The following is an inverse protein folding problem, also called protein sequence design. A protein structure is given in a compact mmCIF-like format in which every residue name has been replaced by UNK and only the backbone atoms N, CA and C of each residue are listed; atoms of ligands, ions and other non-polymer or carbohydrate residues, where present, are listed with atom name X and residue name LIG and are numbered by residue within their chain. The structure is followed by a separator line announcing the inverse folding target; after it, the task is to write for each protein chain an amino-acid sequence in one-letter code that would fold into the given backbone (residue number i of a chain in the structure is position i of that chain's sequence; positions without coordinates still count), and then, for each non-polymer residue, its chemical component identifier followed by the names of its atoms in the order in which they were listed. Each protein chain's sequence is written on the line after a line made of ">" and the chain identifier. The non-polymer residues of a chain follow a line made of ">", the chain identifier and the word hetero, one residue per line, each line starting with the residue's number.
data_IF_716366251950
#
_entry.id   IF_716366251950
#
_cell.length_a   1.000
_cell.length_b   1.000
_cell.length_c   1.000
_cell.angle_alpha   90.00
_cell.angle_beta   90.00
_cell.angle_gamma   90.00
#
_symmetry.space_group_name_H-M   'P 1'
#
loop_
_entity.id
_entity.type
_entity.pdbx_description
1 polymer ?
#
# COMPACT_ATOMS: atom_id res chain seq x y z
N UNK A 1 -47.41 16.00 -22.68
CA UNK A 1 -46.69 14.95 -22.38
C UNK A 1 -45.62 15.37 -21.75
N UNK A 2 -45.24 15.10 -20.85
CA UNK A 2 -44.37 16.24 -19.92
C UNK A 2 -43.20 14.88 -19.62
N UNK A 3 -41.83 14.54 -20.44
CA UNK A 3 -40.65 14.08 -20.33
C UNK A 3 -40.12 13.88 -18.97
N UNK A 4 -40.89 13.55 -18.06
CA UNK A 4 -40.07 13.02 -16.63
C UNK A 4 -38.56 12.58 -16.85
N UNK A 5 -38.12 13.21 -17.01
CA UNK A 5 -36.11 12.76 -16.73
C UNK A 5 -36.38 11.86 -15.59
N UNK A 6 -36.72 10.55 -15.66
CA UNK A 6 -36.13 9.36 -14.55
C UNK A 6 -34.99 9.18 -14.74
N UNK A 7 -33.86 9.26 -14.02
CA UNK A 7 -32.94 9.07 -13.90
C UNK A 7 -32.44 7.65 -14.13
N UNK A 8 -32.10 6.68 -14.86
CA UNK A 8 -31.87 5.53 -14.58
C UNK A 8 -30.92 5.04 -13.47
N UNK A 9 -31.34 3.61 -13.48
CA UNK A 9 -30.72 2.85 -11.93
C UNK A 9 -29.17 3.07 -11.95
N UNK A 10 -28.65 3.24 -13.14
CA UNK A 10 -27.25 3.23 -13.83
C UNK A 10 -26.80 4.65 -13.02
N UNK A 11 -27.35 5.87 -13.09
CA UNK A 11 -27.20 6.63 -12.83
C UNK A 11 -27.49 7.02 -10.90
N UNK A 12 -28.41 6.22 -10.81
CA UNK A 12 -28.61 6.57 -9.22
C UNK A 12 -27.22 5.83 -8.62
N UNK A 13 -27.16 4.76 -8.70
CA UNK A 13 -26.03 4.14 -8.29
C UNK A 13 -24.80 4.68 -8.58
N UNK A 14 -24.33 5.04 -9.98
CA UNK A 14 -23.17 6.05 -9.51
C UNK A 14 -23.11 7.43 -8.83
N UNK A 15 -23.95 8.16 -8.86
CA UNK A 15 -24.12 9.20 -7.77
C UNK A 15 -24.43 8.96 -6.35
N UNK A 16 -24.93 7.58 -6.00
CA UNK A 16 -24.86 7.20 -4.82
C UNK A 16 -23.14 6.67 -4.30
N UNK A 17 -22.55 6.57 -5.42
CA UNK A 17 -21.12 6.13 -5.06
C UNK A 17 -20.34 7.32 -5.49
N UNK A 18 -20.43 8.37 -5.83
CA UNK A 18 -19.31 9.52 -5.74
C UNK A 18 -19.94 9.95 -4.42
N UNK A 19 -21.13 10.50 -3.88
CA UNK A 19 -21.72 10.20 -2.62
C UNK A 19 -21.00 9.87 -1.18
N UNK A 20 -20.65 8.41 -1.42
CA UNK A 20 -20.41 7.30 -0.67
C UNK A 20 -18.62 8.21 -0.48
N UNK A 21 -18.03 8.32 -1.39
CA UNK A 21 -16.41 8.51 -1.53
C UNK A 21 -16.58 9.86 -0.59
N UNK A 22 -17.33 11.22 -1.26
CA UNK A 22 -17.52 12.21 -1.07
C UNK A 22 -17.37 12.40 0.58
N UNK A 23 -18.73 11.82 1.18
CA UNK A 23 -18.60 11.47 2.72
C UNK A 23 -18.07 10.74 3.43
N UNK A 24 -16.89 9.48 2.66
CA UNK A 24 -16.13 8.94 3.81
C UNK A 24 -14.92 9.65 3.45
N UNK A 25 -14.66 10.36 2.26
CA UNK A 25 -13.55 11.37 2.77
C UNK A 25 -13.38 12.50 3.69
N UNK A 26 -14.54 13.07 3.76
CA UNK A 26 -15.31 14.60 4.52
C UNK A 26 -15.09 13.62 6.01
N UNK A 27 -16.29 12.77 6.20
CA UNK A 27 -16.30 12.27 7.18
C UNK A 27 -15.68 11.71 7.93
N UNK A 28 -14.79 11.36 9.21
CA UNK A 28 -14.50 10.23 9.93
C UNK A 28 -15.11 8.62 10.59
N UNK A 29 -15.77 8.54 9.31
CA UNK A 29 -16.86 7.33 9.23
C UNK A 29 -16.12 6.36 8.48
N UNK A 30 -16.49 4.74 9.12
CA UNK A 30 -15.73 3.56 8.01
C UNK A 30 -16.50 3.68 6.60
N UNK A 31 -15.80 3.62 5.57
CA UNK A 31 -16.40 3.53 4.42
C UNK A 31 -17.07 2.42 3.68
N UNK A 32 -17.04 1.38 4.36
CA UNK A 32 -17.50 0.22 4.42
C UNK A 32 -19.06 -0.16 4.52
N UNK A 33 -19.19 0.51 5.91
CA UNK A 33 -20.34 1.05 6.92
C UNK A 33 -20.93 1.91 5.84
N UNK A 34 -20.58 2.81 5.02
CA UNK A 34 -21.49 3.89 4.54
C UNK A 34 -21.67 3.11 3.18
N UNK A 35 -21.28 2.50 2.55
CA UNK A 35 -21.64 1.10 1.27
C UNK A 35 -22.31 0.52 1.68
N UNK A 36 -22.46 -0.30 2.91
CA UNK A 36 -23.50 -1.37 2.74
C UNK A 36 -25.14 -0.25 3.42
N UNK A 37 -24.80 0.77 3.73
CA UNK A 37 -26.26 1.85 3.73
C UNK A 37 -26.33 2.29 2.58
N UNK A 38 -25.87 2.16 1.20
CA UNK A 38 -26.18 2.54 0.33
C UNK A 38 -25.83 1.83 -0.61
N UNK A 39 -25.68 0.41 -0.77
CA UNK A 39 -26.12 -1.10 -0.99
C UNK A 39 -27.71 -1.56 -0.80
N UNK A 40 -27.77 -1.51 0.63
CA UNK A 40 -29.23 -1.41 0.82
C UNK A 40 -30.11 -0.23 0.23
N UNK A 41 -30.34 0.98 -0.14
CA UNK A 41 -31.24 2.18 -0.11
C UNK A 41 -31.33 1.83 -1.90
N UNK A 42 -30.10 1.61 -2.48
CA UNK A 42 -29.98 1.69 -3.88
C UNK A 42 -30.69 0.35 -4.12
N UNK A 43 -30.15 -0.46 -3.86
CA UNK A 43 -30.81 -2.02 -3.84
C UNK A 43 -32.27 -1.96 -3.42
N UNK A 44 -32.48 -1.99 -2.70
CA UNK A 44 -34.19 -2.17 -2.37
C UNK A 44 -35.07 -0.91 -2.95
N UNK A 45 -34.65 0.35 -2.87
CA UNK A 45 -35.87 1.60 -3.53
C UNK A 45 -35.41 1.62 -5.09
N UNK A 46 -34.10 1.38 -5.81
CA UNK A 46 -34.13 1.84 -6.94
C UNK A 46 -33.93 0.47 -7.76
N UNK A 47 -33.71 -0.60 -7.31
CA UNK A 47 -33.77 -2.20 -8.26
C UNK A 47 -34.78 -2.81 -7.36
N UNK A 48 -35.37 -2.51 -6.52
CA UNK A 48 -36.02 -3.19 -6.27
C UNK A 48 -35.34 -4.98 -5.52
N UNK A 49 -34.56 -4.96 -5.22
CA UNK A 49 -33.74 -6.34 -4.30
C UNK A 49 -34.84 -6.57 -3.07
N UNK A 50 -34.74 -7.76 -2.52
CA UNK A 50 -34.79 -8.28 -1.27
C UNK A 50 -33.70 -7.98 -0.55
N UNK A 51 -33.67 -8.21 0.48
CA UNK A 51 -32.53 -7.90 1.52
C UNK A 51 -31.59 -9.43 1.63
N UNK A 52 -31.89 -10.60 0.90
CA UNK A 52 -30.76 -11.45 0.64
C UNK A 52 -30.18 -11.45 -0.49
N UNK A 53 -30.89 -10.83 -1.61
CA UNK A 53 -30.10 -10.61 -3.07
C UNK A 53 -29.24 -9.56 -2.56
N UNK A 54 -28.90 -8.43 -1.52
CA UNK A 54 -28.08 -7.37 -1.37
C UNK A 54 -27.11 -8.38 -0.22
N UNK A 55 -27.20 -9.08 0.61
CA UNK A 55 -26.23 -9.58 1.05
C UNK A 55 -25.60 -10.46 0.58
N UNK A 56 -26.37 -11.16 -0.72
CA UNK A 56 -25.51 -12.51 -1.70
C UNK A 56 -24.59 -12.00 -2.11
N UNK A 57 -24.50 -10.68 -2.49
CA UNK A 57 -23.50 -9.15 -2.67
C UNK A 57 -22.10 -9.33 -1.87
N UNK A 58 -22.37 -9.75 -1.10
CA UNK A 58 -20.89 -9.50 0.16
C UNK A 58 -20.16 -11.16 -0.18
N UNK A 59 -18.72 -10.71 -0.66
CA UNK A 59 -17.87 -11.40 -1.42
C UNK A 59 -17.30 -12.13 -0.40
N UNK A 60 -17.85 -13.67 0.23
CA UNK A 60 -17.31 -14.37 1.33
C UNK A 60 -15.77 -14.42 1.14
N UNK A 61 -15.38 -14.98 -0.22
CA UNK A 61 -13.80 -14.72 -0.33
C UNK A 61 -12.97 -14.07 0.23
N UNK A 62 -13.01 -12.59 -0.12
CA UNK A 62 -12.08 -11.51 0.24
C UNK A 62 -12.77 -11.41 1.44
N UNK A 63 -13.66 -11.85 2.34
CA UNK A 63 -13.85 -11.31 3.79
C UNK A 63 -12.41 -12.66 4.62
N UNK A 64 -12.53 -14.01 4.19
CA UNK A 64 -12.33 -15.01 4.97
C UNK A 64 -10.89 -14.35 4.49
N UNK A 65 -10.32 -14.00 3.21
CA UNK A 65 -8.68 -14.07 2.61
C UNK A 65 -8.39 -12.83 3.80
N UNK A 66 -9.08 -11.86 3.47
CA UNK A 66 -8.36 -10.43 4.40
C UNK A 66 -8.08 -10.70 6.40
N UNK A 67 -9.34 -11.61 6.82
CA UNK A 67 -8.97 -12.15 7.63
C UNK A 67 -8.10 -12.96 8.20
N UNK A 68 -7.89 -14.10 7.01
CA UNK A 68 -6.44 -14.95 7.10
C UNK A 68 -5.42 -14.79 7.16
N UNK A 69 -5.24 -13.22 5.86
CA UNK A 69 -3.61 -12.91 5.73
C UNK A 69 -3.57 -12.03 6.90
N UNK A 70 -4.38 -10.84 7.79
CA UNK A 70 -4.01 -10.14 8.00
C UNK A 70 -3.89 -10.85 9.53
N UNK A 71 -4.51 -12.04 10.01
CA UNK A 71 -4.30 -12.78 11.24
C UNK A 71 -3.10 -13.19 11.39
N UNK A 72 -2.48 -13.63 10.04
CA UNK A 72 -1.53 -14.23 10.19
C UNK A 72 -0.04 -13.05 10.25
N UNK A 73 -0.30 -11.67 9.90
CA UNK A 73 0.70 -11.12 9.88
C UNK A 73 0.63 -10.48 11.03
N UNK A 74 -0.43 -9.92 12.12
CA UNK A 74 -0.71 -10.08 13.11
C UNK A 74 0.18 -10.81 14.05
N UNK A 75 0.25 -12.22 13.80
CA UNK A 75 0.91 -13.01 14.49
C UNK A 75 2.50 -13.01 13.95
N UNK A 76 3.16 -12.67 12.85
CA UNK A 76 4.42 -11.79 12.97
C UNK A 76 4.98 -11.02 13.63
N UNK A 77 3.90 -10.05 13.76
CA UNK A 77 4.17 -8.75 13.88
C UNK A 77 4.33 -8.79 15.51
N UNK A 78 3.81 -9.81 16.40
CA UNK A 78 3.66 -9.73 17.77
C UNK A 78 4.93 -10.54 18.04
N UNK A 79 5.13 -11.65 17.42
CA UNK A 79 6.83 -12.21 17.86
C UNK A 79 8.15 -11.83 17.25
N UNK A 80 7.84 -10.66 16.73
CA UNK A 80 9.04 -9.77 16.35
C UNK A 80 9.38 -10.09 15.09
N UNK A 81 8.59 -11.47 13.71
CA UNK A 81 9.34 -11.54 12.30
C UNK A 81 9.85 -10.24 12.06
N UNK A 82 8.96 -9.19 12.09
CA UNK A 82 8.67 -8.12 11.16
C UNK A 82 9.68 -7.10 11.97
N UNK A 83 10.18 -7.43 12.80
CA UNK A 83 11.32 -6.59 13.33
C UNK A 83 12.86 -7.17 13.01
N UNK A 84 12.59 -8.45 12.89
CA UNK A 84 13.70 -9.31 12.14
C UNK A 84 14.28 -9.11 11.20
N UNK A 85 13.29 -8.73 10.34
CA UNK A 85 13.50 -8.39 8.38
C UNK A 85 13.89 -7.15 8.73
N UNK A 86 13.41 -6.27 9.22
CA UNK A 86 13.82 -4.59 9.10
C UNK A 86 15.31 -4.79 9.55
N UNK A 87 15.52 -5.12 10.93
CA UNK A 87 17.34 -5.34 11.51
C UNK A 87 18.05 -6.23 10.60
N UNK A 88 17.40 -7.08 9.95
CA UNK A 88 18.32 -7.93 8.89
C UNK A 88 18.67 -6.40 7.84
N UNK A 89 17.59 -6.49 7.12
CA UNK A 89 18.17 -5.60 5.70
C UNK A 89 18.40 -4.15 6.67
N UNK A 90 18.56 -3.52 7.43
CA UNK A 90 19.34 -2.43 7.78
C UNK A 90 20.60 -2.81 7.90
N UNK A 91 20.82 -3.71 8.34
CA UNK A 91 22.03 -4.71 8.56
C UNK A 91 23.32 -4.90 7.52
N UNK A 92 22.52 -4.99 6.37
CA UNK A 92 22.66 -5.36 4.94
C UNK A 92 23.22 -4.06 4.05
N UNK A 93 23.35 -2.73 5.05
CA UNK A 93 23.56 -1.86 4.03
C UNK A 93 25.20 -1.44 3.78
N UNK A 94 25.82 -2.13 4.82
CA UNK A 94 27.56 -2.54 4.83
C UNK A 94 27.95 -1.16 5.11
N UNK A 95 26.84 0.26 5.52
CA UNK A 95 28.31 1.67 5.23
C UNK A 95 27.44 2.27 4.07
N UNK A 96 26.73 2.03 3.32
CA UNK A 96 26.49 2.80 2.00
C UNK A 96 25.32 3.49 2.30
N UNK A 97 25.58 4.96 2.30
CA UNK A 97 24.29 5.47 2.48
C UNK A 97 23.36 5.59 1.38
N UNK A 98 23.58 5.08 0.11
CA UNK A 98 22.76 5.22 -1.10
C UNK A 98 22.07 4.52 -1.14
N UNK A 99 22.55 2.78 -0.67
CA UNK A 99 21.63 2.19 -0.45
C UNK A 99 20.22 2.05 0.57
N UNK A 100 20.46 2.70 1.75
CA UNK A 100 19.40 3.17 3.01
C UNK A 100 18.17 3.34 1.79
N UNK A 101 17.55 4.09 1.31
CA UNK A 101 16.25 4.50 0.50
C UNK A 101 16.03 2.94 0.07
N UNK A 102 16.40 2.12 -0.99
CA UNK A 102 16.80 0.89 -1.17
C UNK A 102 16.16 -0.02 -0.16
N UNK A 103 17.18 -0.10 0.42
CA UNK A 103 16.78 -0.82 1.65
C UNK A 103 15.53 -0.71 2.06
N UNK A 104 14.98 0.47 2.73
CA UNK A 104 13.96 0.52 3.24
C UNK A 104 12.54 0.55 1.94
N UNK A 105 12.68 0.98 1.08
CA UNK A 105 11.69 0.34 -0.37
C UNK A 105 11.25 -1.33 -0.04
N UNK A 106 12.48 -2.35 -0.50
CA UNK A 106 12.71 -3.26 -0.61
C UNK A 106 11.83 -3.95 0.73
N UNK A 107 12.69 -3.33 2.24
CA UNK A 107 11.43 -4.04 3.55
C UNK A 107 10.51 -3.92 3.45
N UNK A 108 9.83 -2.39 3.07
CA UNK A 108 8.50 -2.00 2.80
C UNK A 108 7.77 -2.78 1.80
N UNK A 109 7.80 -3.64 0.90
CA UNK A 109 7.83 -4.39 -0.10
C UNK A 109 7.35 -5.61 0.09
N UNK A 110 8.50 -6.10 0.88
CA UNK A 110 8.37 -7.46 1.99
C UNK A 110 7.39 -7.09 2.56
N UNK A 111 7.16 -6.50 3.89
CA UNK A 111 5.96 -6.09 4.94
C UNK A 111 4.80 -5.87 4.10
N UNK A 112 4.63 -5.48 3.23
CA UNK A 112 3.30 -5.56 2.32
C UNK A 112 2.90 -7.00 1.27
N UNK A 113 4.31 -7.68 0.98
CA UNK A 113 3.99 -8.77 0.33
C UNK A 113 3.25 -9.86 1.08
N UNK A 114 3.95 -9.95 2.05
CA UNK A 114 3.60 -10.48 3.72
C UNK A 114 2.02 -10.71 3.84
N UNK A 115 1.62 -9.57 3.40
CA UNK A 115 -0.13 -8.98 3.84
C UNK A 115 -0.09 -7.95 4.72
N UNK A 116 0.72 -7.22 5.37
CA UNK A 116 0.87 -5.96 5.47
C UNK A 116 -0.18 -4.66 4.99
N UNK A 117 -0.92 -4.13 5.63
CA UNK A 117 -1.96 -2.88 4.53
C UNK A 117 -1.11 -1.99 4.31
N UNK A 118 -0.83 -1.44 3.43
CA UNK A 118 -0.16 -0.79 3.65
C UNK A 118 0.76 0.75 4.00
N UNK A 119 -0.73 1.20 4.56
CA UNK A 119 -0.53 2.23 5.65
C UNK A 119 -0.62 1.41 7.24
N UNK A 120 -0.40 0.40 7.44
CA UNK A 120 0.47 -0.22 8.62
C UNK A 120 1.89 -0.25 8.34
N UNK A 121 2.24 -1.19 6.91
CA UNK A 121 3.75 -0.97 6.93
C UNK A 121 4.08 0.46 6.79
N UNK A 122 3.89 1.83 6.12
CA UNK A 122 4.42 3.30 6.71
C UNK A 122 4.58 3.60 7.48
N UNK A 123 3.54 2.98 8.50
CA UNK A 123 3.36 3.64 10.51
C UNK A 123 4.43 3.06 10.77
N UNK A 124 4.96 1.91 10.85
CA UNK A 124 6.23 0.93 10.82
C UNK A 124 7.27 1.48 10.33
N UNK A 125 7.79 1.62 9.39
CA UNK A 125 8.86 1.85 8.35
C UNK A 125 9.39 3.54 7.95
N UNK A 126 8.25 4.26 8.35
CA UNK A 126 8.10 5.83 7.59
C UNK A 126 9.13 6.12 9.18
N UNK A 127 8.77 6.17 10.42
CA UNK A 127 9.88 6.89 11.70
C UNK A 127 11.19 6.15 11.58
N UNK A 128 11.26 5.05 10.95
CA UNK A 128 13.10 4.66 11.44
C UNK A 128 13.48 5.34 9.21
N UNK A 129 12.83 5.05 8.68
CA UNK A 129 13.22 5.67 7.35
C UNK A 129 13.33 6.95 7.53
N UNK A 130 12.62 7.90 7.95
CA UNK A 130 12.91 9.74 7.88
C UNK A 130 13.74 9.91 8.91
N UNK A 131 13.71 8.97 10.34
CA UNK A 131 14.74 9.22 11.35
C UNK A 131 16.44 8.84 10.58
N UNK A 132 16.26 8.17 9.78
CA UNK A 132 17.59 7.99 8.56
C UNK A 132 18.00 8.78 7.52
N UNK A 133 16.84 9.79 7.38
CA UNK A 133 17.02 10.78 5.95
C UNK A 133 17.88 12.03 7.17
N UNK A 134 17.28 12.16 8.21
CA UNK A 134 17.45 13.33 9.48
C UNK A 134 18.96 12.97 9.95
N UNK A 135 19.09 11.87 9.87
CA UNK A 135 20.84 11.60 10.50
C UNK A 135 21.41 11.58 9.57
N UNK A 136 21.19 10.82 8.08
CA UNK A 136 22.34 10.80 6.96
C UNK A 136 22.58 12.37 6.04
N UNK A 137 21.76 12.94 6.26
CA UNK A 137 21.23 14.07 5.45
C UNK A 137 20.58 13.68 4.07
N UNK A 138 19.64 12.63 4.23
CA UNK A 138 19.05 11.91 2.75
C UNK A 138 17.52 12.80 2.37
N UNK A 139 17.25 13.43 1.38
CA UNK A 139 15.95 14.40 1.09
C UNK A 139 14.93 13.15 2.17
N UNK A 140 14.10 13.96 2.21
CA UNK A 140 12.85 13.44 3.35
C UNK A 140 11.83 13.16 2.18
N UNK A 141 11.89 13.56 1.53
CA UNK A 141 10.79 13.45 0.58
C UNK A 141 11.26 12.12 -0.27
N UNK A 142 12.21 12.02 -0.86
CA UNK A 142 13.02 10.56 -1.18
C UNK A 142 13.01 9.19 -0.32
N UNK A 143 13.23 9.84 0.62
CA UNK A 143 13.05 8.77 1.73
C UNK A 143 11.29 8.48 2.13
N UNK A 144 10.58 9.11 2.30
CA UNK A 144 9.50 8.55 2.47
C UNK A 144 8.51 8.50 1.21
N UNK A 145 8.81 8.83 0.27
CA UNK A 145 8.53 8.32 -1.07
C UNK A 145 8.72 6.93 -1.20
N UNK A 146 10.28 6.96 -1.21
CA UNK A 146 10.84 5.05 -0.83
C UNK A 146 10.05 4.14 -0.30
N UNK A 147 9.67 4.48 0.69
CA UNK A 147 8.63 3.46 1.61
C UNK A 147 7.37 3.51 1.02
N UNK A 148 6.79 4.61 0.74
CA UNK A 148 5.29 4.38 0.05
C UNK A 148 5.49 3.56 -1.15
N UNK A 149 6.70 4.01 -1.97
CA UNK A 149 6.63 3.04 -2.83
C UNK A 149 6.68 1.83 -2.93
N UNK A 150 7.90 1.41 -2.06
CA UNK A 150 7.76 0.19 -1.68
C UNK A 150 6.51 -1.07 -1.14
N UNK A 151 5.59 0.03 -0.35
CA UNK A 151 4.34 -0.32 0.29
C UNK A 151 3.39 -0.97 -0.98
N UNK A 152 3.17 -0.11 -1.99
CA UNK A 152 2.36 -0.19 -3.09
C UNK A 152 2.88 -1.46 -4.08
N UNK A 153 4.15 -1.91 -4.28
CA UNK A 153 5.19 -2.72 -4.36
C UNK A 153 4.90 -4.29 -4.14
N UNK A 154 5.10 -4.03 -3.16
CA UNK A 154 4.80 -5.05 -2.67
C UNK A 154 3.16 -5.72 -2.53
N UNK A 155 2.76 -4.66 -2.22
CA UNK A 155 1.04 -4.52 -2.01
C UNK A 155 -0.02 -5.10 -3.10
N UNK A 156 0.40 -5.82 -4.34
CA UNK A 156 0.18 -6.32 -5.37
C UNK A 156 0.78 -7.99 -5.33
N UNK A 157 1.48 -8.38 -4.37
CA UNK A 157 1.56 -9.55 -3.96
C UNK A 157 0.56 -10.92 -3.64
N UNK A 158 0.25 -12.08 -4.51
CA UNK A 158 -0.58 -12.49 -4.49
C UNK A 158 -1.43 -13.41 -3.14
N UNK A 159 -0.52 -12.78 -2.25
CA UNK A 159 -1.12 -13.11 -0.78
C UNK A 159 -1.14 -11.77 0.13
N UNK A 160 -1.34 -10.74 -0.45
CA UNK A 160 -1.34 -9.68 -0.17
C UNK A 160 -2.77 -8.99 -0.11
N UNK A 161 -3.33 -7.93 0.18
CA UNK A 161 -4.57 -7.14 0.29
C UNK A 161 -5.33 -6.61 -0.79
N UNK A 162 -3.82 -5.81 -1.45
CA UNK A 162 -4.35 -5.17 -3.38
C UNK A 162 -4.19 -6.60 -4.41
N UNK A 163 -3.56 -7.78 -3.90
CA UNK A 163 -3.42 -8.55 -4.48
C UNK A 163 -4.85 -9.61 -4.72
N UNK A 164 -5.01 -10.14 -3.41
CA UNK A 164 -6.32 -10.64 -3.20
C UNK A 164 -7.38 -9.63 -3.91
N UNK A 165 -7.44 -8.65 -3.33
CA UNK A 165 -8.90 -8.26 -3.90
C UNK A 165 -8.96 -7.74 -4.88
N UNK A 166 -7.58 -7.46 -5.86
CA UNK A 166 -7.91 -7.22 -7.22
C UNK A 166 -7.74 -8.70 -8.42
N UNK A 167 -7.71 -9.70 -7.42
CA UNK A 167 -7.61 -10.71 -8.09
C UNK A 167 -9.18 -11.27 -7.95
N UNK A 168 -9.41 -11.91 -7.10
CA UNK A 168 -10.91 -12.55 -6.55
C UNK A 168 -11.73 -11.15 -7.65
N UNK A 169 -11.90 -10.26 -7.61
CA UNK A 169 -12.73 -8.98 -8.32
C UNK A 169 -12.68 -9.92 -9.92
N UNK A 170 -11.23 -9.71 -10.24
CA UNK A 170 -11.29 -10.31 -11.77
C UNK A 170 -11.70 -11.58 -12.02
N UNK A 171 -12.06 -12.73 -10.41
CA UNK A 171 -12.22 -13.93 -10.60
C UNK A 171 -13.92 -13.92 -10.69
N UNK A 172 -14.35 -12.89 -9.93
CA UNK A 172 -15.67 -13.01 -9.82
C UNK A 172 -17.00 -12.01 -11.09
N UNK A 173 -15.72 -11.40 -11.55
CA UNK A 173 -16.07 -10.96 -13.32
C UNK A 173 -15.93 -11.86 -14.31
N UNK A 174 -15.04 -12.91 -14.37
CA UNK A 174 -15.20 -14.26 -15.44
C UNK A 174 -13.51 -13.05 -16.10
N UNK A 175 -12.79 -13.03 -15.91
CA UNK A 175 -11.42 -12.26 -16.00
C UNK A 175 -10.57 -13.24 -15.95
N UNK A 176 -10.92 -14.33 -15.07
CA UNK A 176 -9.89 -15.06 -14.37
C UNK A 176 -8.36 -14.23 -13.28
N UNK A 177 -7.83 -14.99 -12.74
CA UNK A 177 -6.41 -14.37 -11.67
C UNK A 177 -5.06 -14.09 -12.89
N UNK A 178 -5.03 -13.28 -12.50
CA UNK A 178 -3.40 -12.74 -13.30
C UNK A 178 -2.77 -12.22 -11.89
N UNK A 179 -2.13 -13.55 -11.29
CA UNK A 179 -1.52 -12.70 -9.74
C UNK A 179 -0.05 -12.37 -10.03
N UNK A 180 0.31 -12.83 -11.04
CA UNK A 180 1.90 -12.29 -11.60
C UNK A 180 2.32 -11.35 -12.04
N UNK A 181 1.25 -11.02 -12.80
CA UNK A 181 1.47 -10.12 -13.76
C UNK A 181 0.99 -9.09 -13.40
N UNK A 182 0.27 -8.89 -12.43
CA UNK A 182 -0.31 -7.53 -11.42
C UNK A 182 0.50 -7.39 -10.64
N UNK A 183 1.24 -8.46 -9.86
CA UNK A 183 2.57 -8.42 -8.61
C UNK A 183 3.96 -7.62 -9.53
N UNK A 184 4.28 -8.38 -10.94
CA UNK A 184 5.64 -7.93 -11.27
C UNK A 184 5.36 -6.90 -12.21
N UNK A 185 3.84 -6.31 -12.51
CA UNK A 185 3.36 -5.04 -12.87
C UNK A 185 3.82 -3.75 -12.15
N UNK A 186 2.72 -4.05 -10.99
CA UNK A 186 3.67 -2.78 -9.81
C UNK A 186 4.49 -2.81 -9.38
N UNK A 187 5.31 -4.21 -9.09
CA UNK A 187 6.92 -3.90 -8.43
C UNK A 187 7.63 -3.13 -9.47
N UNK A 188 7.22 -3.18 -11.00
CA UNK A 188 8.19 -2.90 -11.84
C UNK A 188 7.74 -1.21 -11.69
N UNK A 189 6.53 -0.97 -12.14
CA UNK A 189 6.50 0.25 -11.92
C UNK A 189 6.90 1.09 -10.56
N UNK A 190 6.57 0.82 -9.50
CA UNK A 190 7.13 1.52 -8.36
C UNK A 190 8.66 1.49 -8.17
N UNK A 191 9.00 0.28 -8.65
CA UNK A 191 10.76 0.56 -8.70
C UNK A 191 11.15 1.45 -9.58
N UNK A 192 10.56 1.89 -10.36
CA UNK A 192 11.21 2.39 -11.69
C UNK A 192 10.56 3.90 -11.06
N UNK A 193 9.50 4.22 -10.61
CA UNK A 193 8.81 5.67 -9.94
C UNK A 193 10.22 6.00 -8.79
N UNK A 194 10.89 4.76 -7.59
CA UNK A 194 11.65 4.97 -6.96
C UNK A 194 12.82 5.69 -7.68
N UNK A 195 13.73 4.80 -8.70
CA UNK A 195 14.83 5.31 -9.18
C UNK A 195 14.47 6.76 -9.88
N UNK A 196 13.50 7.15 -10.47
CA UNK A 196 13.01 8.47 -11.17
C UNK A 196 13.73 9.49 -9.59
N UNK A 197 12.72 8.82 -8.69
CA UNK A 197 13.27 9.65 -7.29
C UNK A 197 14.64 9.85 -7.09
N UNK A 198 15.20 8.64 -7.05
CA UNK A 198 16.49 8.41 -6.60
C UNK A 198 17.59 9.22 -7.42
N UNK A 199 17.39 9.87 -8.42
CA UNK A 199 18.29 10.75 -9.55
C UNK A 199 17.59 12.17 -9.63
N UNK A 200 16.72 12.11 -9.33
CA UNK A 200 16.10 13.55 -9.24
C UNK A 200 16.42 14.27 -8.15
N UNK A 201 16.15 13.73 -7.13
CA UNK A 201 16.76 13.57 -5.66
C UNK A 201 17.97 13.82 -4.97
N UNK A 202 19.07 13.86 -5.87
CA UNK A 202 20.37 13.66 -5.45
C UNK A 202 20.75 12.09 -4.98
N UNK A 203 20.59 11.19 -5.29
CA UNK A 203 21.06 9.94 -5.02
C UNK A 203 22.20 9.73 -5.25
N UNK A 204 22.34 10.40 -6.59
CA UNK A 204 24.02 9.93 -7.04
C UNK A 204 25.15 11.22 -6.34
N UNK A 205 24.86 11.56 -5.39
CA UNK A 205 25.47 12.39 -4.26
C UNK A 205 25.73 11.43 -3.58
N UNK A 206 24.42 10.59 -3.16
CA UNK A 206 24.58 10.16 -2.27
C UNK A 206 25.59 8.55 -2.24
N UNK A 207 25.81 8.30 -3.47
CA UNK A 207 26.89 7.11 -3.59
C UNK A 207 27.83 7.37 -3.23
N UNK A 208 28.63 8.56 -3.36
CA UNK A 208 29.79 9.00 -2.77
C UNK A 208 29.98 9.20 -1.54
N UNK A 209 29.16 8.79 -0.47
CA UNK A 209 29.12 8.98 0.97
C UNK A 209 29.11 7.57 1.81
N UNK A 210 29.85 7.46 2.59
CA UNK A 210 30.05 6.02 3.49
C UNK A 210 29.83 6.49 4.65
N UNK A 211 29.67 5.57 5.25
CA UNK A 211 29.85 5.38 6.79
C UNK A 211 31.29 5.24 7.30
N UNK A 212 31.50 5.52 8.21
CA UNK A 212 33.34 4.84 8.66
C UNK A 212 32.46 3.89 10.07
N UNK A 213 33.24 3.03 10.35
CA UNK A 213 33.20 2.21 12.06
C UNK A 213 32.74 3.36 13.24
N UNK A 214 32.80 4.28 12.99
CA UNK A 214 31.70 4.97 14.54
C UNK A 214 30.87 5.60 13.67
N UNK A 215 30.30 5.29 13.22
CA UNK A 215 29.11 5.73 12.21
C UNK A 215 29.28 7.74 11.32
N UNK A 216 30.18 7.98 11.63
CA UNK A 216 30.02 9.22 10.83
C UNK A 216 30.25 9.32 9.35
N UNK A 217 30.23 10.42 8.87
CA UNK A 217 29.82 10.49 7.24
C UNK A 217 30.89 10.59 6.37
N UNK A 218 31.54 10.03 5.60
CA UNK A 218 32.86 10.12 5.37
C UNK A 218 32.98 10.24 3.70
N UNK A 219 33.58 10.89 2.64
CA UNK A 219 33.60 10.74 1.55
C UNK A 219 34.45 9.67 0.77
N UNK A 220 34.10 9.05 -0.10
CA UNK A 220 34.07 7.42 -0.46
C UNK A 220 35.09 8.04 -1.25
N UNK A 221 36.22 8.31 -0.71
CA UNK A 221 37.73 8.48 -1.48
C UNK A 221 38.47 9.41 -0.52
N UNK A 222 38.40 9.38 0.44
CA UNK A 222 39.25 10.36 1.63
C UNK A 222 40.04 9.24 2.15
N UNK A 223 39.99 8.20 2.22
CA UNK A 223 40.40 7.20 2.91
C UNK A 223 41.86 6.64 2.53
N UNK A 224 42.40 6.86 1.45
CA UNK A 224 43.65 6.30 0.89
C UNK A 224 45.04 7.93 0.98
N UNK A 225 44.80 8.61 2.50
CA UNK A 225 45.69 9.61 2.21
C UNK A 225 46.22 10.47 3.92
N UNK A 226 46.02 9.33 4.75
CA UNK A 226 46.60 9.96 5.88
C UNK A 226 47.33 8.69 7.03
N UNK A 227 47.94 8.44 6.03
CA UNK A 227 49.18 8.05 7.31
C UNK A 227 50.28 8.49 6.82
N UNK A 228 51.05 9.33 7.76
CA UNK A 228 52.40 10.27 8.36
C UNK A 228 52.39 11.57 8.33
N UNK A 229 51.96 11.88 9.65
CA UNK A 229 52.80 13.07 10.73
C UNK A 229 52.65 12.89 11.90
N UNK A 230 53.84 12.61 12.28
CA UNK A 230 53.43 13.15 13.91
C UNK A 230 53.88 14.41 14.44
N UNK A 231 53.42 14.57 15.86
CA UNK A 231 54.06 15.20 16.34
C UNK A 231 53.26 16.72 17.03
N UNK A 232 52.13 16.71 18.20
CA UNK A 232 52.43 18.18 18.48
C UNK A 232 51.43 18.60 19.81
N UNK A 233 51.68 18.27 20.87
CA UNK A 233 51.62 19.13 22.03
C UNK A 233 49.70 19.46 22.04
N UNK A 234 49.50 18.63 23.67
CA UNK A 234 48.44 18.97 24.02
C UNK A 234 47.83 20.30 24.27
N UNK A 235 46.72 20.60 24.21
CA UNK A 235 45.74 21.24 25.39
C UNK A 235 44.46 20.71 25.40
N UNK A 236 44.22 19.93 26.90
CA UNK A 236 42.63 19.89 27.42
C UNK A 236 42.50 21.10 27.99
N UNK A 237 41.49 21.05 27.53
CA UNK A 237 40.32 22.09 27.91
C UNK A 237 38.97 21.06 27.91
N UNK A 238 38.94 20.64 29.66
CA UNK A 238 37.39 20.26 30.22
C UNK A 238 36.55 21.26 29.96
N UNK A 239 35.16 21.08 30.11
CA UNK A 239 34.19 21.83 30.38
C UNK A 239 33.31 20.77 30.96
N UNK A 240 32.70 21.61 32.41
CA UNK A 240 32.15 21.42 33.33
C UNK A 240 31.02 20.53 32.49
N UNK A 241 30.67 19.34 33.65
CA UNK A 241 29.19 19.01 33.75
C UNK A 241 28.25 18.81 34.44
N UNK A 242 27.47 20.59 34.08
CA UNK A 242 26.47 20.66 35.17
C UNK A 242 24.83 21.11 33.98
N UNK A 243 23.72 20.96 34.26
CA UNK A 243 22.55 20.96 34.51
C UNK A 243 22.10 21.02 33.00
N UNK A 244 21.10 20.11 32.54
CA UNK A 244 20.43 20.05 31.61
C UNK A 244 19.38 18.52 32.27
N UNK A 245 18.66 19.28 33.37
CA UNK A 245 17.28 18.56 33.71
C UNK A 245 16.62 19.02 33.68
N UNK A 246 15.54 18.81 33.24
CA UNK A 246 13.74 19.17 32.76
C UNK A 246 13.65 20.07 31.24
N UNK A 247 13.02 18.98 30.84
CA UNK A 247 12.11 19.24 29.44
C UNK A 247 10.97 17.64 29.20
N UNK A 248 10.12 17.46 30.65
CA UNK A 248 9.31 17.13 30.28
C UNK A 248 8.22 17.38 28.71
N UNK A 249 8.45 16.34 27.56
CA UNK A 249 7.28 16.65 26.59
C UNK A 249 7.25 15.53 26.02
N UNK A 250 5.76 15.21 25.79
CA UNK A 250 5.11 14.09 25.94
C UNK A 250 5.67 12.74 24.78
N UNK A 251 6.00 11.94 25.33
CA UNK A 251 6.05 10.91 24.17
C UNK A 251 4.64 10.30 23.99
N UNK A 252 4.58 10.21 22.42
CA UNK A 252 3.95 9.18 22.07
C UNK A 252 3.89 7.73 22.39
N UNK A 253 3.16 7.16 22.86
CA UNK A 253 3.48 5.84 23.99
C UNK A 253 3.08 4.84 22.37
N UNK A 254 4.31 5.02 21.08
CA UNK A 254 4.57 3.50 20.56
C UNK A 254 4.93 2.49 21.42
N UNK A 255 4.10 2.17 21.94
CA UNK A 255 4.64 0.34 22.48
C UNK A 255 6.03 -0.16 22.44
N UNK A 256 7.10 0.44 22.93
CA UNK A 256 8.53 -0.57 22.25
C UNK A 256 8.07 -2.20 23.28
N UNK A 257 8.02 -3.43 22.17
CA UNK A 257 8.20 -4.50 22.64
C UNK A 257 8.92 -4.02 23.85
N UNK A 258 8.52 -5.41 25.22
CA UNK A 258 9.75 -5.54 25.59
C UNK A 258 10.80 -6.25 25.48
N UNK A 259 11.94 -5.95 25.83
CA UNK A 259 12.84 -7.08 25.39
C UNK A 259 12.89 -8.52 25.69
N UNK A 260 11.76 -8.93 26.60
CA UNK A 260 11.51 -10.32 26.79
C UNK A 260 10.37 -11.24 25.64
N UNK A 261 9.66 -10.09 24.74
CA UNK A 261 8.37 -10.56 24.01
C UNK A 261 9.02 -11.30 22.64
N UNK A 262 10.36 -10.69 22.78
CA UNK A 262 11.21 -11.24 21.06
C UNK A 262 10.78 -12.90 21.17
N UNK A 263 10.34 -13.13 20.07
CA UNK A 263 10.12 -14.58 19.93
C UNK A 263 11.36 -15.11 19.60
N UNK A 264 11.45 -16.66 19.60
CA UNK A 264 12.19 -17.78 19.81
C UNK A 264 12.65 -17.56 17.96
N UNK A 265 13.90 -18.23 17.69
CA UNK A 265 14.07 -17.92 16.42
C UNK A 265 13.60 -19.20 15.72
N UNK A 266 12.93 -20.31 16.43
CA UNK A 266 12.04 -21.31 16.14
C UNK A 266 10.72 -20.84 15.50
N UNK A 267 10.17 -19.77 15.92
CA UNK A 267 8.92 -19.05 16.28
C UNK A 267 8.99 -17.89 14.60
N UNK A 268 10.03 -17.33 14.65
CA UNK A 268 10.54 -16.62 13.58
C UNK A 268 10.46 -17.51 12.40
N UNK A 269 11.01 -18.64 12.06
CA UNK A 269 11.19 -19.52 11.29
C UNK A 269 9.81 -20.20 10.87
N UNK A 270 9.50 -20.40 11.89
CA UNK A 270 8.03 -21.17 11.30
C UNK A 270 7.08 -20.19 10.70
N UNK A 271 6.98 -18.80 11.26
CA UNK A 271 5.95 -17.70 10.91
C UNK A 271 6.70 -17.49 9.48
N UNK A 272 7.94 -17.41 9.12
CA UNK A 272 8.71 -17.23 7.81
C UNK A 272 8.23 -18.33 6.49
N UNK A 273 8.34 -19.71 7.22
CA UNK A 273 7.80 -20.66 7.03
C UNK A 273 6.15 -21.02 6.18
N UNK A 274 5.06 -20.51 7.42
CA UNK A 274 3.57 -20.43 7.24
C UNK A 274 3.75 -19.14 5.91
N UNK A 275 4.20 -18.02 5.93
CA UNK A 275 4.10 -17.53 4.53
C UNK A 275 4.60 -17.98 3.22
N UNK A 276 5.75 -18.45 3.40
CA UNK A 276 5.60 -19.27 2.14
C UNK A 276 5.20 -20.54 1.97
N UNK A 277 4.34 -21.31 2.69
CA UNK A 277 3.37 -22.33 2.54
C UNK A 277 2.03 -21.84 1.92
N UNK A 278 1.53 -20.80 2.70
CA UNK A 278 0.57 -20.18 2.13
C UNK A 278 0.91 -19.61 0.46
N UNK A 279 1.88 -19.23 0.38
CA UNK A 279 1.92 -18.49 -1.07
C UNK A 279 2.29 -19.29 -2.05
N UNK A 280 2.94 -20.60 -1.81
CA UNK A 280 2.82 -21.93 -2.55
C UNK A 280 1.74 -22.78 -2.38
N UNK A 281 0.73 -22.68 -1.64
CA UNK A 281 -0.41 -23.32 -1.36
C UNK A 281 -1.54 -22.47 -2.49
N UNK A 282 -0.96 -21.51 -2.76
CA UNK A 282 -2.25 -20.19 -3.58
C UNK A 282 -1.93 -19.94 -5.13
N UNK A 283 -0.14 -20.19 -5.35
CA UNK A 283 0.59 -20.24 -6.43
C UNK A 283 0.70 -21.84 -7.06
N UNK A 284 0.70 -22.77 -6.31
CA UNK A 284 0.95 -23.70 -6.93
C UNK A 284 0.29 -24.76 -7.34
N UNK A 285 -0.95 -24.76 -5.98
CA UNK A 285 -1.80 -25.69 -5.64
C UNK A 285 -3.77 -24.79 -6.39
N UNK A 286 -3.21 -23.73 -6.87
CA UNK A 286 -4.26 -23.09 -7.22
C UNK A 286 -5.54 -23.16 -5.63
N UNK A 287 -5.37 -23.10 -4.29
CA UNK A 287 -5.85 -23.59 -3.18
C UNK A 287 -6.33 -21.81 -2.67
N UNK A 288 -7.83 -21.46 -1.99
CA UNK A 288 -8.20 -20.10 -1.65
C UNK A 288 -7.51 -20.17 -0.34
N UNK A 289 -6.63 -18.86 -0.90
CA UNK A 289 -5.59 -17.90 0.15
C UNK A 289 -5.93 -17.49 1.40
N UNK A 290 -7.34 -17.54 1.52
CA UNK A 290 -8.15 -17.46 2.93
C UNK A 290 -8.02 -18.51 4.54
N UNK A 291 -8.40 -19.37 3.29
CA UNK A 291 -8.78 -21.17 3.95
C UNK A 291 -6.98 -21.19 4.62
N UNK A 292 -6.07 -20.97 3.90
CA UNK A 292 -4.74 -21.27 3.38
C UNK A 292 -4.05 -20.33 5.01
N UNK A 293 -4.01 -19.50 4.85
CA UNK A 293 -3.59 -17.85 6.41
C UNK A 293 -3.99 -18.35 7.19
N UNK A 294 -5.47 -18.47 7.25
CA UNK A 294 -6.28 -18.63 8.39
C UNK A 294 -5.45 -20.03 9.13
N UNK A 295 -5.44 -21.48 8.21
CA UNK A 295 -4.97 -22.34 8.68
C UNK A 295 -3.28 -22.21 9.26
N UNK A 296 -2.76 -21.21 8.62
CA UNK A 296 -1.45 -21.46 9.05
C UNK A 296 -1.01 -20.62 10.21
N UNK A 297 -1.91 -19.62 10.43
CA UNK A 297 -2.24 -18.58 11.82
C UNK A 297 -2.81 -19.59 12.77
N UNK A 298 -3.95 -20.25 12.62
CA UNK A 298 -4.30 -20.95 13.61
C UNK A 298 -2.90 -22.28 14.24
N UNK A 299 -2.49 -22.80 13.54
CA UNK A 299 -1.23 -23.79 13.56
C UNK A 299 -0.04 -23.19 14.25
N UNK A 300 -0.11 -21.77 13.69
CA UNK A 300 1.11 -21.09 14.49
C UNK A 300 0.36 -20.63 16.27
N UNK A 301 -0.75 -20.02 16.60
CA UNK A 301 -1.61 -19.96 17.71
C UNK A 301 -1.77 -21.18 18.39
N UNK A 302 -1.63 -22.66 17.61
CA UNK A 302 -2.06 -23.97 18.48
C UNK A 302 -0.42 -24.18 19.27
N UNK A 303 0.70 -23.63 18.35
CA UNK A 303 2.20 -23.73 18.81
C UNK A 303 2.45 -23.06 20.38
N UNK A 304 2.10 -21.83 20.38
CA UNK A 304 2.06 -20.99 21.00
C UNK A 304 0.99 -20.35 21.73
N UNK A 305 0.12 -20.53 22.39
CA UNK A 305 -1.43 -20.41 22.92
C UNK A 305 -1.39 -19.28 23.52
N UNK A 306 -0.81 -19.21 24.17
CA UNK A 306 -0.66 -17.86 25.22
C UNK A 306 0.34 -16.74 24.81
N UNK A 307 0.74 -16.42 23.61
CA UNK A 307 1.37 -15.70 23.32
C UNK A 307 0.45 -15.14 22.14
N UNK A 308 -0.12 -15.66 21.84
CA UNK A 308 -0.93 -14.90 20.57
C UNK A 308 -2.81 -15.22 21.08
N UNK A 309 -2.85 -15.33 22.38
CA UNK A 309 -3.82 -15.23 22.57
C UNK A 309 -5.19 -13.92 22.18
N UNK A 310 -4.24 -12.56 22.23
CA UNK A 310 -5.46 -11.56 21.63
C UNK A 310 -5.13 -11.00 20.54
N UNK A 311 -4.54 -11.67 19.72
CA UNK A 311 -3.82 -11.71 17.95
C UNK A 311 -5.04 -11.24 17.30
N UNK A 312 -6.15 -12.26 17.54
CA UNK A 312 -7.37 -11.64 16.76
C UNK A 312 -7.96 -10.57 16.91
N UNK A 313 -7.50 -9.67 17.87
CA UNK A 313 -7.89 -8.47 17.75
C UNK A 313 -7.32 -7.28 17.06
N UNK A 314 -5.98 -8.07 16.54
CA UNK A 314 -5.07 -6.95 15.62
C UNK A 314 -5.43 -7.66 14.33
N UNK A 315 -6.24 -8.23 13.91
CA UNK A 315 -6.91 -8.38 12.32
C UNK A 315 -7.11 -6.89 12.16
N UNK A 316 -7.00 -6.78 10.87
CA UNK A 316 -7.23 -5.36 10.38
C UNK A 316 -8.52 -5.12 9.89
N UNK A 317 -9.50 -5.36 11.05
CA UNK A 317 -11.41 -5.25 11.30
C UNK A 317 -11.69 -4.13 10.50
N UNK A 318 -11.21 -2.92 10.52
CA UNK A 318 -11.73 -1.70 9.52
C UNK A 318 -11.57 -1.82 8.16
N UNK A 319 -10.39 -2.31 8.29
CA UNK A 319 -9.87 -3.03 6.49
C UNK A 319 -11.04 -4.14 5.77
N UNK A 320 -11.03 -4.71 6.63
CA UNK A 320 -12.34 -6.66 6.28
C UNK A 320 -13.83 -5.77 6.10
N UNK A 321 -14.55 -4.62 6.98
CA UNK A 321 -15.42 -3.72 7.03
C UNK A 321 -15.34 -2.78 5.84
N UNK A 322 -14.24 -2.41 5.48
CA UNK A 322 -14.06 -1.39 4.13
C UNK A 322 -14.34 -2.48 3.20
N UNK A 323 -13.89 -3.37 3.07
CA UNK A 323 -14.02 -4.15 1.67
C UNK A 323 -15.08 -5.13 1.54
N UNK A 324 -15.58 -5.59 2.53
CA UNK A 324 -17.03 -6.26 2.48
C UNK A 324 -17.93 -5.48 2.10
N UNK A 325 -18.28 -4.23 2.48
CA UNK A 325 -19.21 -2.88 2.23
C UNK A 325 -19.29 -2.68 0.72
N UNK A 326 -17.81 -2.35 0.49
CA UNK A 326 -17.77 -1.98 -0.65
C UNK A 326 -17.62 -2.67 -1.83
N UNK A 327 -17.44 -3.93 -1.57
CA UNK A 327 -17.61 -5.29 -2.63
C UNK A 327 -19.09 -5.68 -2.74
N UNK A 328 -19.97 -4.85 -1.69
CA UNK A 328 -21.43 -5.04 -1.89
C UNK A 328 -21.72 -4.48 -2.38
N UNK A 329 -21.34 -3.07 -2.40
CA UNK A 329 -21.74 -1.92 -3.36
C UNK A 329 -21.50 -2.19 -4.51
N UNK A 330 -20.77 -3.21 -4.85
CA UNK A 330 -19.96 -2.90 -6.65
C UNK A 330 -20.41 -4.10 -7.10
N UNK A 331 -21.46 -4.62 -6.27
CA UNK A 331 -22.49 -5.79 -6.82
C UNK A 331 -23.77 -5.19 -7.15
N UNK A 332 -24.33 -4.28 -6.55
CA UNK A 332 -24.81 -3.14 -6.63
C UNK A 332 -25.15 -2.37 -8.13
N UNK A 333 -24.23 -2.23 -8.05
CA UNK A 333 -23.42 -1.40 -9.84
C UNK A 333 -23.99 -2.17 -10.69
N UNK A 334 -23.10 -2.92 -10.50
CA UNK A 334 -23.39 -4.35 -11.68
C UNK A 334 -24.63 -4.31 -11.94
N UNK A 335 -25.55 -5.14 -10.71
CA UNK A 335 -26.67 -4.77 -11.41
C UNK A 335 -27.94 -3.67 -11.72
N UNK A 336 -27.33 -2.85 -11.48
CA UNK A 336 -27.94 -1.80 -11.74
C UNK A 336 -27.23 -0.86 -13.63
N UNK A 337 -26.12 -2.13 -13.49
CA UNK A 337 -25.68 -1.85 -15.63
C UNK A 337 -24.79 -0.75 -15.23
N UNK A 338 -24.56 0.05 -14.95
CA UNK A 338 -23.49 1.01 -14.48
C UNK A 338 -22.31 0.57 -14.78
N UNK A 339 -21.29 -0.60 -14.82
CA UNK A 339 -20.88 -0.80 -15.75
C UNK A 339 -20.57 -1.21 -17.33
N UNK A 340 -21.83 -1.60 -17.70
CA UNK A 340 -21.95 -1.64 -19.41
C UNK A 340 -21.70 -0.32 -19.65
N UNK A 341 -23.01 0.57 -19.06
CA UNK A 341 -23.03 2.14 -19.08
C UNK A 341 -22.16 2.60 -19.36
N UNK A 342 -21.26 2.65 -18.45
CA UNK A 342 -19.30 3.58 -18.25
C UNK A 342 -18.81 2.68 -19.56
N UNK A 343 -18.87 1.58 -19.43
CA UNK A 343 -17.93 0.80 -20.69
C UNK A 343 -18.46 1.36 -22.02
N UNK A 344 -19.56 1.37 -22.44
CA UNK A 344 -19.99 0.96 -23.59
C UNK A 344 -20.16 2.75 -23.91
N UNK A 345 -19.74 4.22 -22.97
CA UNK A 345 -20.04 5.15 -23.17
C UNK A 345 -18.05 5.57 -23.58
N UNK A 346 -17.10 4.66 -22.77
CA UNK A 346 -15.88 5.17 -23.16
C UNK A 346 -15.35 4.17 -24.63
N UNK A 347 -16.08 2.92 -24.83
CA UNK A 347 -15.98 2.25 -26.03
C UNK A 347 -15.85 3.25 -27.16
N UNK A 348 -17.46 4.08 -26.90
CA UNK A 348 -17.91 4.85 -27.96
C UNK A 348 -16.89 6.26 -28.46
N UNK A 349 -15.46 6.47 -27.88
CA UNK A 349 -14.93 7.44 -27.85
C UNK A 349 -13.78 7.11 -28.66
N UNK A 350 -13.89 6.20 -29.19
CA UNK A 350 -13.19 5.17 -30.73
C UNK A 350 -11.72 4.53 -30.73
N UNK A 351 -11.50 4.48 -29.65
CA UNK A 351 -10.85 3.06 -29.12
C UNK A 351 -10.54 2.71 -27.85
N UNK A 352 -10.83 1.49 -27.39
CA UNK A 352 -10.66 0.66 -26.37
C UNK A 352 -9.59 1.01 -25.25
N UNK A 353 -8.25 1.70 -25.88
CA UNK A 353 -6.69 1.84 -25.34
C UNK A 353 -7.73 3.41 -24.51
N UNK A 354 -7.88 4.51 -25.55
CA UNK A 354 -8.63 5.50 -24.94
C UNK A 354 -9.37 5.39 -23.40
N UNK A 355 -10.25 4.40 -23.46
CA UNK A 355 -11.52 4.54 -22.34
C UNK A 355 -10.72 3.89 -21.26
N UNK A 356 -9.66 2.80 -21.92
CA UNK A 356 -8.55 2.38 -20.39
C UNK A 356 -7.80 3.57 -20.13
N UNK A 357 -7.34 4.72 -20.75
CA UNK A 357 -6.27 5.74 -19.95
C UNK A 357 -7.55 6.57 -19.73
N UNK A 358 -8.66 6.73 -19.54
CA UNK A 358 -10.10 7.88 -19.00
C UNK A 358 -9.72 7.46 -17.25
N UNK A 359 -10.05 5.26 -17.64
CA UNK A 359 -10.63 4.81 -16.36
C UNK A 359 -9.23 4.79 -15.33
N UNK A 360 -7.95 4.59 -15.75
CA UNK A 360 -6.36 4.78 -15.28
C UNK A 360 -6.21 6.21 -14.20
N UNK A 361 -6.58 7.43 -15.23
CA UNK A 361 -6.75 8.77 -14.55
C UNK A 361 -8.17 8.70 -13.35
N UNK A 362 -9.27 8.57 -13.58
CA UNK A 362 -10.64 8.46 -13.25
C UNK A 362 -9.61 7.48 -11.82
N UNK A 363 -9.13 5.61 -11.50
CA UNK A 363 -8.56 5.75 -10.44
C UNK A 363 -7.60 6.05 -9.77
N UNK A 364 -6.87 6.88 -10.73
CA UNK A 364 -5.58 8.09 -10.24
C UNK A 364 -6.82 9.05 -9.36
N UNK A 365 -6.94 9.95 -9.85
CA UNK A 365 -7.57 11.13 -9.45
C UNK A 365 -8.70 10.68 -8.12
N UNK A 366 -9.58 9.32 -8.40
CA UNK A 366 -10.26 9.20 -7.11
C UNK A 366 -9.02 8.86 -5.95
N UNK A 367 -8.03 8.28 -6.00
CA UNK A 367 -7.37 7.26 -5.09
C UNK A 367 -6.56 8.13 -4.28
N UNK A 368 -6.45 9.64 -5.10
CA UNK A 368 -5.65 10.46 -4.67
C UNK A 368 -6.35 11.20 -2.99
N UNK A 369 -7.40 10.96 -3.21
CA UNK A 369 -8.47 11.70 -2.16
C UNK A 369 -9.50 10.76 -1.33
N UNK A 370 -9.00 9.29 -1.82
CA UNK A 370 -9.65 8.17 -0.86
C UNK A 370 -8.87 6.63 -1.19
N UNK A 371 -9.42 5.70 -0.49
CA UNK A 371 -8.74 4.71 0.31
C UNK A 371 -8.67 3.76 -1.50
N UNK A 372 -7.71 3.66 -1.58
CA UNK A 372 -6.92 2.60 -3.08
C UNK A 372 -8.07 1.19 -2.73
N UNK A 373 -7.61 0.73 -1.05
CA UNK A 373 -8.61 -0.49 -1.08
C UNK A 373 -9.96 -1.02 -1.07
N UNK A 374 -10.39 0.63 -1.39
CA UNK A 374 -11.78 0.72 -1.65
C UNK A 374 -12.61 1.05 -3.00
N UNK A 375 -11.47 1.61 -3.49
CA UNK A 375 -11.60 2.01 -5.07
C UNK A 375 -11.56 0.65 -6.06
N UNK A 376 -10.48 -0.39 -5.86
CA UNK A 376 -10.48 -1.52 -6.14
C UNK A 376 -11.64 -2.15 -6.83
N UNK A 377 -12.28 -2.88 -5.74
CA UNK A 377 -13.81 -3.40 -6.02
C UNK A 377 -14.54 -2.89 -6.82
N UNK A 378 -14.60 -1.78 -6.70
CA UNK A 378 -15.68 -0.76 -7.72
C UNK A 378 -15.17 -0.65 -9.24
N UNK A 379 -13.94 0.06 -9.28
CA UNK A 379 -13.25 0.09 -10.79
C UNK A 379 -13.10 -0.89 -11.37
N UNK A 380 -12.54 -1.77 -10.74
CA UNK A 380 -12.20 -3.19 -11.59
C UNK A 380 -13.32 -3.95 -12.68
N UNK A 381 -14.48 -3.70 -12.41
CA UNK A 381 -15.87 -3.88 -12.91
C UNK A 381 -16.23 -3.55 -13.97
N UNK A 382 -15.76 -1.85 -13.84
CA UNK A 382 -16.13 -1.10 -14.97
C UNK A 382 -15.13 -1.43 -15.93
N UNK A 383 -13.94 -1.88 -15.78
CA UNK A 383 -13.12 -2.75 -17.02
C UNK A 383 -13.38 -3.41 -17.73
N UNK A 384 -14.29 -4.54 -17.43
CA UNK A 384 -15.10 -5.31 -18.12
C UNK A 384 -15.22 -5.21 -19.55
N UNK A 385 -16.50 -4.50 -20.00
CA UNK A 385 -16.98 -3.85 -21.22
C UNK A 385 -15.34 -3.82 -22.29
N UNK A 386 -14.74 -3.09 -21.42
CA UNK A 386 -13.47 -2.83 -22.32
C UNK A 386 -12.27 -3.69 -23.04
N UNK A 387 -12.18 -4.67 -22.13
CA UNK A 387 -11.58 -6.24 -22.40
C UNK A 387 -12.58 -7.00 -22.81
N UNK A 388 -13.68 -6.78 -22.52
CA UNK A 388 -14.58 -8.09 -23.83
C UNK A 388 -14.57 -7.34 -24.77
N UNK A 389 -15.21 -6.01 -25.32
CA UNK A 389 -15.16 -6.00 -26.85
C UNK A 389 -13.63 -5.21 -27.19
N UNK A 390 -12.76 -4.58 -26.79
CA UNK A 390 -11.51 -3.96 -26.87
C UNK A 390 -10.58 -4.69 -27.35
N UNK A 391 -10.51 -6.00 -27.36
CA UNK A 391 -9.19 -6.77 -27.58
C UNK A 391 -8.27 -6.48 -26.60
N UNK A 392 -8.29 -5.96 -25.40
CA UNK A 392 -7.48 -5.53 -24.33
C UNK A 392 -6.75 -6.66 -23.34
N UNK A 393 -5.87 -6.89 -23.14
CA UNK A 393 -4.93 -8.03 -22.19
C UNK A 393 -5.98 -7.91 -20.81
N UNK A 394 -6.62 -8.76 -20.44
CA UNK A 394 -7.34 -8.72 -18.91
C UNK A 394 -6.14 -8.09 -18.13
N UNK A 395 -5.17 -9.22 -18.24
CA UNK A 395 -4.43 -9.03 -16.67
C UNK A 395 -3.23 -7.70 -16.72
N UNK A 396 -3.02 -7.26 -18.28
CA UNK A 396 -2.12 -6.46 -18.19
C UNK A 396 -3.29 -5.07 -18.00
N UNK A 397 -4.55 -4.93 -18.73
CA UNK A 397 -4.71 -3.97 -18.15
C UNK A 397 -5.51 -3.42 -17.07
N UNK A 398 -6.25 -4.42 -16.43
CA UNK A 398 -6.15 -4.10 -14.57
C UNK A 398 -5.23 -4.07 -13.87
N UNK A 399 -4.07 -4.74 -14.18
CA UNK A 399 -3.21 -4.53 -13.54
C UNK A 399 -2.57 -2.98 -13.86
N UNK A 400 -2.88 -2.20 -15.10
CA UNK A 400 -2.92 -0.47 -15.20
C UNK A 400 -3.95 0.07 -14.63
N UNK A 401 -5.17 -0.29 -14.03
CA UNK A 401 -6.09 0.27 -13.52
C UNK A 401 -5.58 0.19 -12.13
N UNK A 402 -5.23 -1.11 -11.35
CA UNK A 402 -4.94 -1.01 -10.18
C UNK A 402 -3.88 -0.18 -9.74
N UNK A 403 -2.55 -0.07 -10.63
CA UNK A 403 -1.15 0.28 -10.13
C UNK A 403 -1.81 1.54 -10.34
N UNK A 404 -2.62 2.45 -11.57
CA UNK A 404 -2.82 3.55 -11.37
C UNK A 404 -4.03 4.09 -10.29
N UNK A 405 -4.45 3.02 -9.59
CA UNK A 405 -5.30 3.76 -8.31
C UNK A 405 -4.91 3.47 -7.09
N UNK A 406 -3.76 3.00 -7.18
CA UNK A 406 -2.97 2.99 -6.38
C UNK A 406 -0.95 3.87 -5.52
N UNK A 407 -0.61 4.42 -6.99
CA UNK A 407 0.49 4.96 -7.67
C UNK A 407 0.47 6.30 -6.61
N UNK A 408 -1.12 6.47 -6.93
CA UNK A 408 -1.08 8.20 -6.48
C UNK A 408 -1.24 8.27 -5.00
N UNK A 409 -1.28 7.33 -4.34
CA UNK A 409 -1.30 7.54 -2.56
C UNK A 409 -0.06 7.56 -1.74
N UNK A 410 0.18 8.74 -2.74
CA UNK A 410 1.64 9.21 -2.06
C UNK A 410 1.12 10.72 -1.90
N UNK A 411 -0.14 11.57 -1.74
CA UNK A 411 -0.53 12.73 -1.54
C UNK A 411 -0.90 12.70 -0.17
N UNK A 412 -0.27 14.03 0.20
CA UNK A 412 -0.61 14.21 1.71
C UNK A 412 -2.17 14.28 2.30
N UNK A 413 -3.12 13.90 1.29
CA UNK A 413 -4.56 13.51 1.56
C UNK A 413 -4.79 12.09 1.85
N UNK A 414 -4.05 11.20 1.37
CA UNK A 414 -3.85 9.75 1.18
C UNK A 414 -3.77 9.37 2.25
N UNK A 415 -3.65 8.47 2.53
CA UNK A 415 -3.47 7.89 4.36
C UNK A 415 -1.84 7.30 4.26
N UNK A 416 -1.09 6.83 3.38
CA UNK A 416 0.49 6.93 3.37
C UNK A 416 1.14 7.47 3.29
N UNK A 417 0.76 9.23 2.44
CA UNK A 417 1.35 10.29 2.47
C UNK A 417 1.08 11.14 3.79
N UNK A 418 -0.28 11.09 4.58
CA UNK A 418 -0.66 11.28 5.69
C UNK A 418 0.86 11.06 6.66
N UNK A 419 0.77 9.77 6.70
CA UNK A 419 1.91 9.20 7.16
C UNK A 419 3.24 9.69 7.27
N UNK A 420 3.25 9.92 6.14
CA UNK A 420 5.20 10.41 5.68
C UNK A 420 4.92 11.56 6.72
N UNK A 421 4.10 12.52 5.96
CA UNK A 421 4.10 14.11 6.87
C UNK A 421 4.38 14.07 7.91
N UNK A 422 3.36 13.34 8.97
CA UNK A 422 3.24 12.68 10.13
C UNK A 422 4.81 12.46 10.95
N UNK A 423 5.77 11.75 10.39
CA UNK A 423 6.87 11.28 10.59
C UNK A 423 8.12 12.19 10.07
N UNK A 424 7.65 12.94 9.83
CA UNK A 424 8.92 14.14 9.44
C UNK A 424 10.11 14.27 10.23
N UNK A 425 11.21 14.64 9.77
CA UNK A 425 11.99 14.56 10.79
C UNK A 425 12.36 16.11 11.26
N UNK A 426 13.12 16.56 12.42
CA UNK A 426 13.32 17.68 12.28
C UNK A 426 14.44 18.61 11.72
N UNK A 427 14.53 18.18 10.51
CA UNK A 427 15.60 18.99 9.83
C UNK A 427 15.02 19.31 8.95
N UNK A 428 13.67 19.32 8.81
CA UNK A 428 12.79 19.67 7.94
C UNK A 428 11.37 20.51 8.28
N UNK A 429 10.80 21.76 8.41
CA UNK A 429 9.81 22.48 8.41
C UNK A 429 8.98 21.71 7.76
N UNK A 430 7.48 21.61 8.83
CA UNK A 430 6.59 20.92 8.12
C UNK A 430 5.95 21.36 6.96
N UNK A 431 5.56 22.90 6.40
CA UNK A 431 5.20 23.13 5.25
C UNK A 431 5.56 22.98 4.10
N UNK A 432 7.00 23.32 4.21
CA UNK A 432 8.12 22.77 3.26
C UNK A 432 8.17 21.67 3.19
N UNK A 433 8.15 20.45 4.00
CA UNK A 433 7.69 19.19 3.77
C UNK A 433 6.44 18.75 2.90
N UNK A 434 5.37 19.46 3.91
CA UNK A 434 3.86 19.02 2.79
C UNK A 434 3.66 19.57 1.22
N UNK A 435 4.77 21.13 0.79
CA UNK A 435 4.37 22.05 0.28
C UNK A 435 5.11 20.76 -1.08
N UNK A 436 6.35 20.07 -0.96
CA UNK A 436 7.17 18.88 -1.42
C UNK A 436 6.27 17.75 -1.62
N UNK A 437 5.82 17.33 -0.79
CA UNK A 437 4.73 16.20 -0.76
C UNK A 437 3.35 16.12 -2.01
N UNK A 438 3.08 16.80 -1.79
CA UNK A 438 1.88 18.02 -2.50
C UNK A 438 2.20 18.05 -4.22
N UNK A 439 3.55 18.46 -3.96
CA UNK A 439 4.22 18.70 -6.04
C UNK A 439 4.19 17.57 -6.35
N UNK A 440 4.89 16.57 -5.41
CA UNK A 440 5.20 14.94 -5.87
C UNK A 440 3.96 14.67 -6.40
N UNK A 441 2.92 14.30 -5.51
CA UNK A 441 1.30 14.19 -5.54
C UNK A 441 1.03 14.66 -6.78
N UNK A 442 1.28 15.49 -6.80
CA UNK A 442 0.70 16.63 -8.48
C UNK A 442 0.86 15.72 -9.23
N UNK A 443 2.06 15.88 -9.54
CA UNK A 443 3.26 15.40 -10.67
C UNK A 443 2.43 13.89 -10.95
N UNK A 444 3.25 12.61 -9.79
CA UNK A 444 2.25 11.31 -10.32
C UNK A 444 1.12 11.46 -10.30
N UNK A 445 -0.12 12.03 -9.96
CA UNK A 445 -1.58 11.98 -10.42
C UNK A 445 -1.76 12.51 -12.00
N UNK A 446 -0.94 13.37 -12.32
CA UNK A 446 -1.00 13.99 -13.61
C UNK A 446 0.16 13.17 -14.82
N UNK A 447 1.20 12.61 -14.20
CA UNK A 447 2.03 11.59 -14.90
C UNK A 447 1.59 9.71 -14.91
N UNK A 448 1.87 9.82 -13.62
CA UNK A 448 1.38 8.20 -13.35
C UNK A 448 0.71 7.51 -14.17
N UNK A 449 -0.66 7.92 -14.10
CA UNK A 449 -1.67 6.85 -15.11
C UNK A 449 -1.04 6.98 -16.57
N UNK A 450 -0.43 7.99 -16.89
CA UNK A 450 -0.38 7.97 -18.26
C UNK A 450 1.05 6.77 -18.66
N UNK A 451 1.64 6.84 -17.39
CA UNK A 451 3.15 6.39 -17.94
C UNK A 451 2.86 4.59 -18.09
N UNK A 452 1.93 4.74 -16.83
CA UNK A 452 1.49 3.17 -16.63
C UNK A 452 0.92 2.70 -17.61
N UNK A 453 -0.32 3.71 -18.42
CA UNK A 453 -1.00 2.52 -19.07
C UNK A 453 0.06 2.62 -20.65
N UNK A 454 0.66 3.73 -20.71
CA UNK A 454 1.94 3.47 -21.98
C UNK A 454 2.90 2.27 -22.23
N UNK A 455 3.14 1.68 -20.55
CA UNK A 455 4.14 0.81 -20.26
C UNK A 455 2.93 -0.36 -20.30
N UNK A 456 1.69 -0.65 -19.83
CA UNK A 456 0.71 -2.26 -19.85
C UNK A 456 -0.03 -2.05 -20.59
N UNK A 457 -0.54 -1.13 -21.22
CA UNK A 457 -2.19 -0.94 -22.54
C UNK A 457 -1.81 -0.93 -23.66
N UNK A 458 -0.46 -0.20 -23.95
CA UNK A 458 -0.79 0.17 -25.08
C UNK A 458 0.64 -0.40 -26.18
N UNK A 459 0.93 -1.50 -25.25
CA UNK A 459 2.10 -2.34 -26.13
C UNK A 459 0.24 -3.53 -26.87
N UNK A 460 -0.34 -4.11 -26.12
CA UNK A 460 -1.01 -4.77 -26.32
C UNK A 460 -0.68 -6.33 -26.56
N UNK A 461 0.06 -7.22 -25.12
CA UNK A 461 0.42 -8.10 -24.63
C UNK A 461 -0.77 -8.94 -24.10
#
# INVERSE_FOLDING_TARGET
>A
MTRRWTMGPEWIAILALVALFVVGTVLPINMGALAYVAAWLVGMYSLGLDEKEILAGISADLVLTLIGVTYLFAIARQNGTVDLIVRTAVASVGGRVALIPWVMFAVTAVITAIGAASPAACAIIGPIALGFAGRYGISPLMMGMFVVHGAQAGGFSPISIYGTITNSVMEDAGLGASHLTIFFSSLAVNTVMAAILFVVLGGRKLMRLRMDADGELVEAGAATGSATAAGGSETRVHPDRSDARSATGATPTTGTPNPGDAGTRLEHTLTLLAFLAVAVVALVFEKNIGFAAITAAVVLSILTPKAYKDTVKQIAWPTVLLVAGVSTYATILTTAGSPEFVGNWAAGLGAAAIGALILCYVGGVVSAFASSTALLPVIIPIAIPLVAEGGLSAGFFVAALAVSSTIVDVSPFSTNGALMLANKPDTIDENTYYKQILGYATIVTLVGPLLVWVALVLPGW
#
